data_IF_767716733374
#
_entry.id   IF_767716733374
#
_cell.length_a   1.000
_cell.length_b   1.000
_cell.length_c   1.000
_cell.angle_alpha   90.00
_cell.angle_beta   90.00
_cell.angle_gamma   90.00
#
_symmetry.space_group_name_H-M   'P 1'
#
loop_
_entity.id
_entity.type
_entity.pdbx_description
1 polymer ?
#
# COMPACT_ATOMS: atom_id res chain seq x y z
N UNK A 1 -34.92 34.75 39.75
CA UNK A 1 -33.48 33.92 39.75
C UNK A 1 -33.52 32.47 38.79
N UNK A 2 -32.81 32.34 38.06
CA UNK A 2 -33.04 30.98 36.97
C UNK A 2 -32.03 31.12 36.58
N UNK A 3 -31.54 29.54 36.05
CA UNK A 3 -30.02 29.29 36.03
C UNK A 3 -29.63 29.46 34.77
N UNK A 4 -28.65 30.31 34.24
CA UNK A 4 -27.83 30.36 32.60
C UNK A 4 -26.68 28.61 33.47
N UNK A 5 -27.20 27.76 32.56
CA UNK A 5 -26.71 26.40 32.29
C UNK A 5 -25.60 27.03 31.26
N UNK A 6 -24.20 26.97 31.57
CA UNK A 6 -23.24 27.47 30.86
C UNK A 6 -22.90 25.71 30.37
N UNK A 7 -23.16 25.19 28.87
CA UNK A 7 -22.64 24.45 28.31
C UNK A 7 -21.27 24.33 28.01
N UNK A 8 -20.43 23.62 28.87
CA UNK A 8 -19.26 23.44 28.37
C UNK A 8 -18.89 22.48 27.24
N UNK A 9 -18.56 23.39 26.32
CA UNK A 9 -18.29 22.60 24.95
C UNK A 9 -17.06 21.70 25.69
N UNK A 10 -17.05 20.15 25.46
CA UNK A 10 -16.21 19.56 25.86
C UNK A 10 -15.05 19.49 24.32
N UNK A 11 -14.49 19.84 23.71
CA UNK A 11 -13.29 19.55 23.10
C UNK A 11 -12.91 18.93 23.34
N UNK A 12 -13.10 17.37 22.83
CA UNK A 12 -12.06 16.51 23.09
C UNK A 12 -10.65 16.58 22.08
N UNK A 13 -10.74 16.82 22.81
CA UNK A 13 -8.60 17.21 22.49
C UNK A 13 -8.86 15.24 22.04
N UNK A 14 -8.18 14.64 21.04
CA UNK A 14 -7.46 13.70 20.60
C UNK A 14 -6.31 13.99 21.03
N UNK A 15 -5.76 13.53 21.87
CA UNK A 15 -4.41 13.86 22.25
C UNK A 15 -3.40 13.91 21.65
N UNK A 16 -3.06 14.51 21.22
CA UNK A 16 -1.56 14.57 19.96
C UNK A 16 -0.54 13.68 20.46
N UNK A 17 -0.31 12.57 20.76
CA UNK A 17 1.14 11.86 20.92
C UNK A 17 1.97 13.09 20.91
N UNK A 18 3.06 13.51 22.06
CA UNK A 18 3.95 14.24 22.32
C UNK A 18 5.10 13.27 21.71
N UNK A 19 5.18 12.32 21.01
CA UNK A 19 6.13 11.26 20.47
C UNK A 19 6.53 12.42 18.95
N UNK A 20 7.69 12.13 18.10
CA UNK A 20 7.31 12.33 16.60
C UNK A 20 6.98 11.39 15.88
N UNK A 21 6.37 11.91 14.94
CA UNK A 21 5.41 11.03 14.29
C UNK A 21 5.93 10.99 13.04
N UNK A 22 5.64 9.81 12.43
CA UNK A 22 6.17 8.93 11.44
C UNK A 22 5.02 9.32 9.89
N UNK A 23 5.48 9.70 9.14
CA UNK A 23 4.40 9.98 8.06
C UNK A 23 4.60 8.96 7.24
N UNK A 24 5.69 8.39 6.71
CA UNK A 24 5.92 7.49 5.40
C UNK A 24 7.32 6.62 5.69
N UNK A 25 7.08 5.47 5.29
CA UNK A 25 8.05 4.55 5.19
C UNK A 25 8.40 4.15 3.45
N UNK A 26 9.51 4.18 3.25
CA UNK A 26 10.27 3.55 1.83
C UNK A 26 10.46 2.33 2.36
N UNK A 27 9.54 1.52 0.82
CA UNK A 27 10.37 0.05 1.14
C UNK A 27 10.31 -0.27 -0.55
N UNK A 28 10.73 -1.59 -0.50
CA UNK A 28 10.88 -2.25 -1.98
C UNK A 28 10.05 -3.69 -1.48
N UNK A 29 9.82 -4.26 -2.95
CA UNK A 29 9.60 -5.46 -2.79
C UNK A 29 11.20 -6.49 -3.05
N UNK A 30 10.91 -7.32 -1.81
CA UNK A 30 11.96 -8.35 -1.67
C UNK A 30 11.16 -9.90 -1.40
N UNK A 31 11.54 -10.87 -2.16
CA UNK A 31 11.06 -11.81 -2.54
C UNK A 31 9.53 -11.66 -2.13
N UNK A 32 9.24 -12.29 -0.92
CA UNK A 32 7.44 -12.05 -0.52
C UNK A 32 6.77 -10.89 0.35
N UNK A 33 7.77 -9.80 0.11
CA UNK A 33 7.28 -8.82 1.25
C UNK A 33 8.22 -7.62 1.25
N UNK A 34 7.70 -6.48 1.66
CA UNK A 34 8.11 -5.11 1.99
C UNK A 34 9.40 -4.97 2.94
N UNK A 35 10.35 -4.50 2.44
CA UNK A 35 11.24 -4.20 3.52
C UNK A 35 11.87 -3.07 3.19
N UNK A 36 12.39 -2.11 4.34
CA UNK A 36 12.72 -0.62 3.98
C UNK A 36 13.35 -0.68 5.58
N UNK A 37 13.26 0.78 6.14
CA UNK A 37 14.09 1.54 7.05
C UNK A 37 13.58 3.06 7.27
N UNK A 38 13.77 3.15 8.03
CA UNK A 38 13.39 4.58 8.49
C UNK A 38 13.92 5.16 9.94
N UNK A 39 13.89 6.45 10.08
CA UNK A 39 14.59 6.69 11.65
C UNK A 39 13.49 7.48 12.62
N UNK A 40 13.53 7.14 13.60
CA UNK A 40 12.38 7.53 14.51
C UNK A 40 12.86 7.49 16.19
N UNK A 41 13.22 8.82 16.95
CA UNK A 41 13.66 8.84 18.50
C UNK A 41 15.16 8.89 18.10
N UNK A 42 15.57 9.23 17.17
CA UNK A 42 17.30 9.46 16.56
C UNK A 42 17.91 8.10 16.68
N UNK A 43 16.77 6.91 16.09
CA UNK A 43 17.65 5.48 15.96
C UNK A 43 16.74 5.06 14.28
N UNK A 44 18.03 4.51 13.71
CA UNK A 44 17.12 3.48 12.36
C UNK A 44 16.75 2.30 13.06
N UNK A 45 15.35 2.19 12.36
CA UNK A 45 14.65 1.07 12.54
C UNK A 45 14.57 0.37 11.34
N UNK A 46 14.66 -1.13 10.67
CA UNK A 46 14.31 -2.01 10.34
C UNK A 46 12.56 -1.91 9.62
N UNK A 47 12.45 -1.88 8.44
CA UNK A 47 10.60 -2.16 8.42
C UNK A 47 10.45 -3.65 7.44
N UNK A 48 9.79 -4.81 8.16
CA UNK A 48 9.27 -5.26 7.04
C UNK A 48 8.00 -5.63 7.52
N UNK A 49 7.30 -5.89 6.18
CA UNK A 49 5.87 -5.86 6.14
C UNK A 49 5.63 -7.13 5.07
N UNK A 50 5.03 -8.49 5.60
CA UNK A 50 4.60 -9.87 4.95
C UNK A 50 3.36 -9.91 4.42
N UNK A 51 3.07 -9.28 3.53
CA UNK A 51 1.57 -9.67 3.32
C UNK A 51 0.82 -11.04 3.14
N UNK A 52 0.07 -11.57 3.67
CA UNK A 52 -0.48 -13.44 3.93
C UNK A 52 -1.64 -13.38 3.01
N UNK A 53 -2.37 -11.57 2.58
CA UNK A 53 -3.67 -12.00 2.56
C UNK A 53 -3.92 -10.69 1.57
N UNK A 54 -4.95 -10.98 0.63
CA UNK A 54 -5.50 -9.51 -0.49
C UNK A 54 -6.83 -9.53 -0.80
N UNK A 55 -7.19 -8.45 -0.77
CA UNK A 55 -8.79 -8.39 -0.68
C UNK A 55 -9.29 -7.41 -1.62
N UNK A 56 -10.48 -7.22 -1.81
CA UNK A 56 -11.13 -5.66 -2.90
C UNK A 56 -11.57 -5.61 -1.86
N UNK A 57 -12.11 -4.20 -1.63
CA UNK A 57 -13.52 -3.70 -1.12
C UNK A 57 -13.59 -2.39 -2.02
N UNK A 58 -14.79 -2.48 -2.55
CA UNK A 58 -15.08 -1.70 -3.77
C UNK A 58 -13.30 -1.79 -4.77
N UNK A 59 -12.70 -0.09 -5.21
CA UNK A 59 -12.32 -0.23 -5.88
C UNK A 59 -10.94 -0.28 -5.67
N UNK A 60 -10.55 -0.45 -4.28
CA UNK A 60 -9.10 -0.69 -3.47
C UNK A 60 -8.85 -1.69 -3.28
N UNK A 61 -7.50 -2.11 -3.45
CA UNK A 61 -7.21 -2.73 -2.94
C UNK A 61 -6.50 -3.21 -1.18
N UNK A 62 -6.93 -4.46 -0.63
CA UNK A 62 -6.31 -4.40 0.59
C UNK A 62 -5.58 -5.61 1.10
N UNK A 63 -4.65 -5.31 1.71
CA UNK A 63 -3.64 -6.34 1.93
C UNK A 63 -3.60 -6.16 3.22
N UNK A 64 -3.87 -7.66 4.46
CA UNK A 64 -3.34 -8.12 5.52
C UNK A 64 -1.89 -9.12 5.84
N UNK A 65 -1.24 -8.79 6.68
CA UNK A 65 0.48 -9.21 6.96
C UNK A 65 0.50 -9.23 8.24
N UNK A 66 1.95 -9.50 8.21
CA UNK A 66 2.62 -9.35 9.94
C UNK A 66 3.77 -8.16 9.18
N UNK A 67 3.60 -7.27 10.16
CA UNK A 67 4.25 -6.05 10.25
C UNK A 67 5.97 -6.84 11.40
N UNK A 68 6.98 -6.63 11.18
CA UNK A 68 7.75 -6.87 11.38
C UNK A 68 8.67 -5.04 12.16
N UNK A 69 9.47 -4.98 12.92
CA UNK A 69 9.95 -3.83 13.08
C UNK A 69 11.38 -3.84 14.08
N UNK A 70 12.35 -3.84 13.54
CA UNK A 70 14.02 -3.96 14.14
C UNK A 70 14.42 -2.91 14.46
N UNK A 71 14.85 -3.06 15.48
CA UNK A 71 16.18 -1.86 16.20
C UNK A 71 17.23 -2.07 15.80
N UNK A 72 18.52 -0.91 15.91
CA UNK A 72 19.70 -1.26 15.93
C UNK A 72 20.35 -2.54 16.26
N UNK A 73 19.61 -2.59 17.43
CA UNK A 73 20.20 -4.07 18.62
C UNK A 73 19.75 -5.07 18.10
N UNK A 74 19.43 -4.91 16.89
CA UNK A 74 19.04 -6.57 15.92
C UNK A 74 17.40 -7.35 16.95
N UNK A 75 17.45 -6.37 17.91
CA UNK A 75 15.83 -6.81 18.56
C UNK A 75 14.64 -6.46 17.62
N UNK A 76 13.92 -7.61 17.36
CA UNK A 76 12.85 -7.30 16.73
C UNK A 76 11.26 -7.56 17.50
N UNK A 77 10.43 -6.72 16.89
CA UNK A 77 8.92 -7.09 17.57
C UNK A 77 8.07 -7.20 16.08
N UNK A 78 7.32 -7.73 16.40
CA UNK A 78 6.42 -8.33 15.50
C UNK A 78 4.42 -7.89 15.70
N UNK A 79 3.73 -7.56 14.69
CA UNK A 79 2.41 -7.66 15.07
C UNK A 79 1.85 -8.06 13.66
N UNK A 80 0.84 -9.55 14.26
CA UNK A 80 0.08 -9.84 12.82
C UNK A 80 -0.90 -8.86 12.65
N UNK A 81 -1.93 -9.37 11.86
CA UNK A 81 -2.70 -8.84 11.01
C UNK A 81 -3.19 -7.15 10.77
N UNK A 82 -1.97 -6.44 10.36
CA UNK A 82 -2.23 -5.78 9.91
C UNK A 82 -2.34 -5.15 8.80
N UNK A 83 -3.34 -4.48 8.43
CA UNK A 83 -3.80 -4.00 7.37
C UNK A 83 -3.49 -3.07 6.47
N UNK A 84 -3.34 -2.90 5.46
CA UNK A 84 -2.78 -2.10 4.42
C UNK A 84 -3.71 -1.78 3.11
N UNK A 85 -3.92 -0.61 3.01
CA UNK A 85 -5.16 -0.05 2.15
C UNK A 85 -4.43 0.92 0.98
N UNK A 86 -4.39 -0.07 -0.10
CA UNK A 86 -3.99 0.77 -1.34
C UNK A 86 -4.63 2.27 -1.40
N UNK A 87 -3.64 3.29 -1.42
CA UNK A 87 -4.47 4.52 -1.67
C UNK A 87 -4.10 5.10 -2.71
N UNK A 88 -3.33 4.62 -3.85
CA UNK A 88 -2.55 5.52 -4.99
C UNK A 88 -1.45 3.98 -5.25
N UNK A 89 -1.39 3.98 -6.73
CA UNK A 89 -0.40 3.84 -7.57
C UNK A 89 0.56 4.70 -8.39
N UNK A 90 1.72 4.39 -8.90
CA UNK A 90 2.00 5.07 -9.90
C UNK A 90 2.87 3.76 -10.84
N UNK A 91 2.60 4.50 -12.81
CA UNK A 91 3.20 3.74 -13.41
C UNK A 91 4.63 3.82 -13.38
N UNK A 92 5.19 2.71 -14.11
CA UNK A 92 6.65 2.74 -14.78
C UNK A 92 6.44 2.43 -16.46
N UNK A 93 7.54 2.93 -17.04
CA UNK A 93 7.88 2.76 -18.25
C UNK A 93 9.14 1.97 -18.33
N UNK A 94 9.54 1.12 -19.00
CA UNK A 94 10.22 0.01 -19.20
C UNK A 94 9.81 -1.82 -19.69
N UNK A 95 10.49 -2.94 -19.34
CA UNK A 95 10.17 -3.90 -19.57
C UNK A 95 8.84 -4.29 -18.35
N UNK A 96 7.87 -4.21 -19.15
CA UNK A 96 6.73 -5.08 -18.18
C UNK A 96 7.52 -5.97 -17.27
N UNK A 97 6.66 -6.52 -16.41
CA UNK A 97 7.04 -7.49 -15.74
C UNK A 97 5.98 -8.81 -16.85
N UNK A 98 6.80 -10.13 -16.68
CA UNK A 98 5.47 -11.42 -17.14
C UNK A 98 4.56 -11.38 -16.58
N UNK A 99 2.87 -10.78 -17.29
CA UNK A 99 1.66 -10.98 -16.61
C UNK A 99 0.99 -12.39 -17.36
N UNK A 100 0.43 -13.37 -16.19
CA UNK A 100 -0.19 -14.43 -16.80
C UNK A 100 -1.77 -14.32 -17.66
N UNK A 101 -1.98 -12.95 -16.52
CA UNK A 101 -3.75 -12.27 -17.20
C UNK A 101 -3.27 -10.66 -17.81
N UNK A 102 -2.81 -10.46 -19.06
CA UNK A 102 -3.55 -9.16 -19.16
C UNK A 102 -4.52 -9.03 -19.05
N UNK A 103 -5.30 -7.87 -18.58
CA UNK A 103 -6.57 -7.41 -19.19
C UNK A 103 -7.07 -6.86 -20.22
N UNK A 104 -7.59 -7.52 -20.83
CA UNK A 104 -7.68 -6.74 -22.55
C UNK A 104 -7.93 -5.32 -22.16
N UNK A 105 -7.42 -4.41 -21.68
CA UNK A 105 -7.32 -2.90 -22.38
C UNK A 105 -7.03 -2.52 -23.37
N UNK A 106 -7.95 -2.78 -24.05
CA UNK A 106 -7.95 -2.36 -25.70
C UNK A 106 -7.96 -0.75 -25.09
N UNK A 107 -6.36 -0.20 -24.74
CA UNK A 107 -5.95 0.87 -24.97
C UNK A 107 -6.44 1.91 -26.35
N UNK A 108 -7.99 1.88 -26.87
CA UNK A 108 -8.35 2.87 -27.89
C UNK A 108 -8.43 4.12 -27.14
N UNK A 109 -7.67 4.74 -28.11
CA UNK A 109 -7.91 6.45 -27.78
C UNK A 109 -9.60 6.46 -27.17
N UNK A 110 -9.72 6.75 -26.61
CA UNK A 110 -10.95 7.25 -26.04
C UNK A 110 -11.52 8.38 -26.99
N UNK A 111 -12.31 8.23 -27.69
CA UNK A 111 -12.72 9.23 -28.96
C UNK A 111 -13.13 10.57 -28.26
N UNK A 112 -13.92 10.70 -26.82
CA UNK A 112 -14.39 11.63 -25.76
C UNK A 112 -13.25 12.46 -25.23
N UNK A 113 -11.97 12.67 -25.70
CA UNK A 113 -10.87 12.81 -24.48
C UNK A 113 -10.34 14.21 -25.35
N UNK A 114 -11.40 14.72 -25.91
CA UNK A 114 -11.26 16.48 -25.99
C UNK A 114 -11.37 17.43 -25.16
N UNK A 115 -11.49 17.11 -23.85
CA UNK A 115 -12.26 17.83 -22.32
C UNK A 115 -11.43 17.77 -21.42
N UNK A 116 -10.06 16.98 -21.49
CA UNK A 116 -9.11 17.15 -20.21
C UNK A 116 -7.95 16.64 -20.96
N UNK A 117 -7.13 17.77 -21.14
CA UNK A 117 -5.86 17.78 -21.82
C UNK A 117 -4.66 17.05 -20.29
N UNK A 118 -5.21 16.40 -19.65
CA UNK A 118 -3.96 15.71 -18.08
C UNK A 118 -3.40 14.31 -18.83
N UNK A 119 -2.28 14.37 -19.32
CA UNK A 119 -1.72 12.79 -19.99
C UNK A 119 -2.77 11.77 -18.50
N UNK A 120 -3.06 10.68 -18.69
CA UNK A 120 -3.45 9.53 -17.53
C UNK A 120 -1.79 9.06 -17.52
N UNK A 121 -1.62 9.25 -15.88
CA UNK A 121 -0.13 8.97 -15.60
C UNK A 121 -0.33 7.71 -15.04
N UNK A 122 -1.46 7.27 -14.89
CA UNK A 122 -1.30 5.64 -14.57
C UNK A 122 -0.97 4.88 -15.54
N UNK A 123 -1.11 3.42 -15.27
CA UNK A 123 -0.02 2.30 -16.18
C UNK A 123 -1.22 1.80 -17.53
N UNK A 124 -1.28 2.70 -18.40
CA UNK A 124 -1.69 2.64 -19.72
C UNK A 124 -1.51 1.67 -20.65
N UNK A 125 -1.36 0.83 -20.67
CA UNK A 125 -0.37 -0.05 -22.48
C UNK A 125 0.16 -1.07 -21.53
N UNK A 126 0.56 -1.98 -22.94
CA UNK A 126 1.20 -3.44 -22.82
C UNK A 126 2.57 -3.33 -22.31
N UNK A 127 2.79 -2.09 -22.43
CA UNK A 127 4.61 -1.69 -21.58
C UNK A 127 4.43 -0.85 -20.64
N UNK A 128 3.61 -0.59 -20.08
CA UNK A 128 2.91 0.42 -19.14
C UNK A 128 2.79 -0.64 -17.95
N UNK A 129 3.65 -0.83 -16.64
CA UNK A 129 3.09 -1.09 -15.23
C UNK A 129 3.24 -0.82 -14.01
N UNK A 130 2.80 -1.00 -12.56
CA UNK A 130 2.77 -0.56 -11.60
C UNK A 130 3.98 -0.48 -11.07
N UNK A 131 4.47 0.30 -11.15
CA UNK A 131 6.05 0.60 -10.06
C UNK A 131 6.67 0.98 -9.02
N UNK A 132 5.18 1.70 -8.35
CA UNK A 132 5.46 2.13 -6.70
C UNK A 132 3.68 2.34 -6.42
N UNK A 133 3.68 1.75 -5.74
CA UNK A 133 2.52 1.70 -4.75
C UNK A 133 2.66 2.38 -3.18
N UNK A 134 1.19 3.10 -3.07
CA UNK A 134 1.49 3.64 -1.55
C UNK A 134 0.32 3.33 -1.03
N UNK A 135 0.62 2.65 -0.08
CA UNK A 135 -0.35 2.22 1.47
C UNK A 135 -0.55 3.08 2.35
N UNK A 136 -1.63 2.91 2.78
CA UNK A 136 -1.91 3.04 4.54
C UNK A 136 -2.09 2.48 5.36
N UNK A 137 -1.19 2.09 5.98
CA UNK A 137 -1.08 1.36 7.43
C UNK A 137 -2.34 1.66 8.10
N UNK A 138 -2.75 0.59 9.09
CA UNK A 138 -3.48 1.06 10.17
C UNK A 138 -3.11 0.94 11.00
N UNK A 139 -3.76 1.71 12.26
CA UNK A 139 -3.21 2.63 13.18
C UNK A 139 -2.33 1.66 14.23
N UNK A 140 -1.15 1.62 14.54
CA UNK A 140 0.29 1.25 15.08
C UNK A 140 0.45 1.72 16.19
N UNK A 141 0.79 1.15 17.44
CA UNK A 141 0.95 1.58 18.65
C UNK A 141 2.78 1.40 18.46
N UNK A 142 3.83 2.48 18.12
CA UNK A 142 4.90 2.40 17.82
C UNK A 142 5.63 2.25 19.24
N UNK A 143 5.49 2.77 20.56
CA UNK A 143 5.85 1.84 21.89
C UNK A 143 5.92 0.84 21.62
N UNK A 144 5.04 -0.41 21.59
CA UNK A 144 4.96 -1.65 21.17
C UNK A 144 5.06 -2.49 20.48
N UNK A 145 5.92 -1.76 19.51
CA UNK A 145 6.85 -1.90 18.57
C UNK A 145 8.14 -1.87 18.66
N UNK A 146 8.80 -0.93 20.03
CA UNK A 146 9.81 -0.33 20.09
C UNK A 146 10.08 0.90 19.71
N UNK A 147 9.18 1.17 18.97
CA UNK A 147 9.79 2.81 18.36
C UNK A 147 9.00 3.68 19.24
N UNK A 148 10.23 5.02 19.46
CA UNK A 148 9.95 5.73 20.36
C UNK A 148 9.16 7.32 19.56
N UNK A 149 8.12 6.88 18.74
CA UNK A 149 7.32 7.91 17.18
C UNK A 149 5.91 7.35 17.14
N UNK A 150 4.84 7.75 16.89
CA UNK A 150 4.00 8.01 16.31
C UNK A 150 3.71 7.03 15.46
N UNK A 151 3.25 6.28 14.96
CA UNK A 151 3.12 5.48 13.57
C UNK A 151 1.42 5.34 13.48
N UNK A 152 0.49 5.96 14.09
CA UNK A 152 -0.60 6.18 14.03
C UNK A 152 -2.01 6.62 12.80
N UNK A 153 -0.56 6.85 11.69
CA UNK A 153 -1.11 7.04 10.05
C UNK A 153 0.36 6.52 9.20
N UNK A 154 0.74 6.02 9.20
CA UNK A 154 2.09 5.69 8.66
C UNK A 154 1.61 5.60 6.91
N UNK A 155 2.31 6.18 5.52
CA UNK A 155 2.46 5.49 4.23
C UNK A 155 3.22 4.48 4.18
N UNK A 156 3.32 3.34 3.46
CA UNK A 156 4.05 2.58 3.34
C UNK A 156 4.35 2.91 1.77
N UNK A 157 5.42 3.19 1.21
CA UNK A 157 5.57 3.77 -0.77
C UNK A 157 6.57 2.79 -0.53
N UNK A 158 5.72 1.38 -1.63
CA UNK A 158 6.73 0.35 -1.80
C UNK A 158 7.06 0.64 -3.46
N UNK A 159 8.48 0.16 -3.82
CA UNK A 159 8.71 0.37 -5.16
C UNK A 159 8.74 -1.02 -5.62
N UNK A 160 8.33 -1.18 -7.08
CA UNK A 160 8.63 -2.60 -7.63
C UNK A 160 10.00 -2.73 -8.61
N UNK A 161 11.06 -3.06 -7.90
CA UNK A 161 12.16 -3.90 -8.64
C UNK A 161 12.68 -4.88 -8.27
N UNK A 162 11.73 -5.81 -9.59
CA UNK A 162 11.89 -6.83 -9.14
C UNK A 162 13.80 -7.31 -9.67
N UNK A 163 14.09 -8.13 -8.66
CA UNK A 163 15.55 -8.93 -9.20
C UNK A 163 15.30 -10.53 -9.69
N UNK A 164 14.56 -10.77 -8.92
CA UNK A 164 14.07 -12.69 -8.72
C UNK A 164 13.07 -13.06 -9.44
N UNK A 165 12.71 -14.10 -9.97
CA UNK A 165 11.70 -14.52 -11.15
C UNK A 165 10.21 -14.32 -9.81
N UNK A 166 10.35 -14.97 -8.33
CA UNK A 166 9.49 -14.50 -7.51
C UNK A 166 9.03 -13.35 -7.22
N UNK A 167 9.84 -12.43 -7.46
CA UNK A 167 9.51 -10.82 -6.96
C UNK A 167 9.01 -10.28 -8.67
N UNK A 168 9.30 -11.00 -9.88
CA UNK A 168 8.41 -10.52 -11.39
C UNK A 168 7.28 -11.18 -10.82
N UNK A 169 6.73 -12.27 -10.48
CA UNK A 169 5.72 -13.11 -10.30
C UNK A 169 4.77 -11.88 -9.73
N UNK A 170 5.41 -11.77 -8.93
CA UNK A 170 4.72 -11.09 -7.72
C UNK A 170 4.28 -9.40 -8.20
N UNK A 171 5.11 -9.16 -8.89
CA UNK A 171 4.83 -7.47 -9.23
C UNK A 171 3.93 -7.49 -10.85
N UNK A 172 4.27 -8.58 -11.36
CA UNK A 172 3.01 -9.35 -12.52
C UNK A 172 1.28 -9.19 -11.89
N UNK A 173 1.34 -9.49 -11.15
CA UNK A 173 -0.10 -9.37 -10.51
C UNK A 173 -0.19 -8.57 -9.54
N UNK A 174 0.54 -7.97 -9.14
CA UNK A 174 0.12 -6.65 -8.38
C UNK A 174 -0.34 -5.63 -9.40
N UNK A 175 0.39 -5.57 -10.50
CA UNK A 175 0.35 -4.77 -11.71
C UNK A 175 -0.91 -5.35 -12.55
N UNK A 176 -1.38 -6.22 -12.77
CA UNK A 176 -2.83 -6.84 -13.44
C UNK A 176 -3.52 -6.60 -12.32
N UNK A 177 -4.10 -7.07 -11.12
CA UNK A 177 -4.99 -6.37 -10.22
C UNK A 177 -5.12 -5.07 -9.76
N UNK A 178 -4.04 -4.15 -10.11
CA UNK A 178 -4.48 -2.63 -9.67
C UNK A 178 -4.83 -2.09 -11.27
N UNK A 179 -4.55 -2.30 -12.36
CA UNK A 179 -4.85 -2.32 -13.41
C UNK A 179 -6.50 -2.71 -13.96
N UNK A 180 -6.69 -4.23 -13.21
CA UNK A 180 -7.91 -4.51 -13.68
C UNK A 180 -8.78 -3.31 -12.27
N UNK A 181 -8.43 -2.92 -11.37
CA UNK A 181 -9.38 -2.40 -10.25
C UNK A 181 -9.64 -0.69 -10.77
N UNK A 182 -8.51 -0.27 -11.79
CA UNK A 182 -8.50 1.11 -12.49
C UNK A 182 -9.30 1.13 -13.86
N UNK A 183 -9.89 -0.03 -14.01
CA UNK A 183 -10.36 -0.42 -15.48
C UNK A 183 -12.07 0.42 -15.52
N UNK A 184 -12.28 1.06 -16.31
CA UNK A 184 -13.90 1.78 -16.43
C UNK A 184 -14.46 1.16 -17.69
N UNK A 185 -15.29 0.46 -17.63
CA UNK A 185 -16.29 -0.32 -16.67
C UNK A 185 -15.16 -1.24 -15.48
N UNK A 186 -15.00 -1.59 -14.71
CA UNK A 186 -14.53 -2.40 -13.80
C UNK A 186 -15.23 -3.46 -13.93
N UNK A 187 -14.25 -4.75 -14.42
CA UNK A 187 -15.06 -5.96 -14.72
C UNK A 187 -14.51 -6.68 -13.13
N UNK A 188 -15.07 -6.81 -12.40
CA UNK A 188 -15.41 -7.83 -11.22
C UNK A 188 -15.03 -8.59 -11.44
N UNK A 189 -15.17 -9.88 -12.59
CA UNK A 189 -14.86 -11.21 -12.39
C UNK A 189 -13.13 -11.73 -12.61
N UNK A 190 -13.17 -10.64 -12.96
CA UNK A 190 -11.40 -10.43 -13.25
C UNK A 190 -10.56 -9.71 -12.26
N UNK A 191 -11.33 -9.08 -11.60
CA UNK A 191 -10.51 -8.57 -10.06
C UNK A 191 -10.49 -9.78 -9.28
N UNK A 192 -11.75 -10.26 -8.97
CA UNK A 192 -11.78 -11.32 -8.68
C UNK A 192 -10.92 -12.59 -9.08
N UNK A 193 -10.64 -12.74 -9.92
CA UNK A 193 -9.60 -14.15 -10.42
C UNK A 193 -8.30 -13.46 -10.05
N UNK A 194 -8.21 -12.64 -10.28
CA UNK A 194 -6.73 -11.68 -10.18
C UNK A 194 -6.47 -11.68 -8.57
N UNK A 195 -7.35 -11.63 -7.48
CA UNK A 195 -7.03 -11.77 -6.14
C UNK A 195 -6.75 -12.59 -5.69
N UNK A 196 -7.72 -14.10 -6.16
CA UNK A 196 -7.38 -15.53 -6.07
C UNK A 196 -5.91 -15.71 -6.32
N UNK A 197 -5.27 -15.28 -7.75
CA UNK A 197 -4.05 -15.44 -8.28
C UNK A 197 -3.14 -14.47 -7.08
N UNK A 198 -3.32 -13.73 -6.68
CA UNK A 198 -2.17 -12.59 -5.65
C UNK A 198 -2.30 -13.65 -4.28
N UNK A 199 -3.23 -13.91 -3.53
CA UNK A 199 -3.38 -14.69 -2.71
C UNK A 199 -2.61 -15.82 -2.92
N UNK A 200 -2.57 -16.48 -3.56
CA UNK A 200 -2.00 -18.14 -4.37
C UNK A 200 -0.43 -17.33 -3.64
N UNK A 201 0.09 -16.47 -4.71
CA UNK A 201 1.69 -16.17 -4.31
C UNK A 201 1.80 -15.43 -3.35
N UNK A 202 0.90 -15.21 -2.41
CA UNK A 202 1.12 -14.61 -1.21
C UNK A 202 0.96 -15.64 0.29
N UNK A 203 0.74 -17.20 -0.43
CA UNK A 203 1.01 -18.21 0.31
C UNK A 203 2.49 -18.65 0.48
N UNK A 204 2.73 -18.89 1.32
CA UNK A 204 4.22 -19.78 1.53
C UNK A 204 4.28 -20.97 0.45
#
# INVERSE_FOLDING_TARGET
MSFQEKRSISQSNRGRSSLPRVYSIASVLKHDCFSGSFEAGGAEHGFLYTPSNAQTEGDRLHLTGLLTISDSGGRARSRRNIRAVLAASQGGIGTAPPRKHSPTIDARPREDDRRDPLPDVESTGRSSFCGVMYFKLESVNGPALGVKADLSAVQMNVRLAPTTDRERELHGAYSSLIEALAAKPMDRNTVELLTVELNRLLSP
#
